data_IF_525121420829
#
_entry.id   IF_525121420829
#
_cell.length_a   1.000
_cell.length_b   1.000
_cell.length_c   1.000
_cell.angle_alpha   90.00
_cell.angle_beta   90.00
_cell.angle_gamma   90.00
#
_symmetry.space_group_name_H-M   'P 1'
#
loop_
_entity.id
_entity.type
_entity.pdbx_description
1 polymer ?
#
# COMPACT_ATOMS: atom_id res chain seq x y z
N UNK A 1 16.72 -32.88 -80.69
CA UNK A 1 17.13 -32.42 -78.73
C UNK A 1 16.58 -32.04 -78.13
N UNK A 2 14.86 -33.13 -77.98
CA UNK A 2 14.39 -32.53 -76.64
C UNK A 2 13.90 -33.45 -76.08
N UNK A 3 13.79 -34.62 -75.60
CA UNK A 3 13.40 -35.34 -74.95
C UNK A 3 13.68 -35.73 -73.48
N UNK A 4 14.74 -34.54 -73.16
CA UNK A 4 15.51 -34.57 -72.23
C UNK A 4 14.39 -33.29 -71.03
N UNK A 5 13.91 -32.81 -72.09
CA UNK A 5 12.95 -30.93 -71.84
C UNK A 5 11.61 -31.41 -70.95
N UNK A 6 11.03 -32.49 -70.81
CA UNK A 6 9.87 -32.83 -69.92
C UNK A 6 10.23 -33.21 -68.68
N UNK A 7 11.06 -34.18 -68.60
CA UNK A 7 11.76 -34.81 -67.07
C UNK A 7 12.49 -33.65 -66.40
N UNK A 8 13.10 -32.94 -67.05
CA UNK A 8 13.74 -31.51 -66.64
C UNK A 8 12.67 -30.30 -65.91
N UNK A 9 11.31 -30.08 -67.24
CA UNK A 9 10.69 -29.31 -66.49
C UNK A 9 9.56 -29.94 -65.41
N UNK A 10 9.58 -31.09 -64.83
CA UNK A 10 8.85 -32.13 -63.84
C UNK A 10 9.64 -31.98 -62.78
N UNK A 11 10.98 -31.98 -62.48
CA UNK A 11 12.18 -31.77 -61.32
C UNK A 11 12.04 -30.02 -60.97
N UNK A 12 11.55 -28.98 -62.04
CA UNK A 12 12.17 -27.62 -61.78
C UNK A 12 10.39 -27.44 -60.60
N UNK A 13 9.12 -28.07 -61.78
CA UNK A 13 8.57 -27.66 -60.97
C UNK A 13 7.71 -28.67 -59.46
N UNK A 14 8.38 -29.87 -59.24
CA UNK A 14 8.54 -30.26 -58.42
C UNK A 14 9.45 -29.03 -57.30
N UNK A 15 10.90 -28.92 -57.44
CA UNK A 15 11.41 -27.93 -56.55
C UNK A 15 10.77 -26.86 -56.07
N UNK A 16 9.78 -26.16 -56.79
CA UNK A 16 9.58 -24.94 -56.99
C UNK A 16 8.38 -24.69 -55.92
N UNK A 17 7.92 -25.99 -55.87
CA UNK A 17 6.65 -26.78 -54.90
C UNK A 17 6.90 -26.44 -53.72
N UNK A 18 8.34 -27.69 -53.47
CA UNK A 18 8.88 -27.44 -52.00
C UNK A 18 9.07 -26.65 -51.67
N UNK A 19 10.04 -25.60 -52.27
CA UNK A 19 10.33 -24.60 -52.05
C UNK A 19 9.28 -23.24 -51.64
N UNK A 20 8.12 -23.29 -51.90
CA UNK A 20 7.01 -22.38 -52.10
C UNK A 20 6.02 -23.15 -50.45
N UNK A 21 6.22 -24.50 -50.40
CA UNK A 21 5.75 -25.21 -49.39
C UNK A 21 6.43 -24.96 -47.83
N UNK A 22 7.67 -24.98 -47.86
CA UNK A 22 8.22 -24.69 -47.14
C UNK A 22 8.85 -22.81 -46.44
N UNK A 23 8.56 -22.44 -47.56
CA UNK A 23 8.70 -21.24 -47.29
C UNK A 23 7.21 -20.99 -46.50
N UNK A 24 6.20 -21.42 -46.62
CA UNK A 24 4.62 -20.76 -46.74
C UNK A 24 4.44 -21.80 -44.74
N UNK A 25 5.28 -23.06 -44.37
CA UNK A 25 5.21 -23.14 -43.26
C UNK A 25 6.22 -22.43 -42.29
N UNK A 26 7.29 -21.66 -42.82
CA UNK A 26 8.36 -21.05 -42.46
C UNK A 26 7.24 -19.96 -41.67
N UNK A 27 6.91 -19.01 -42.67
CA UNK A 27 6.15 -18.09 -42.75
C UNK A 27 4.83 -18.41 -41.69
N UNK A 28 4.11 -19.18 -41.54
CA UNK A 28 2.96 -19.61 -40.97
C UNK A 28 3.34 -19.15 -39.43
N UNK A 29 4.42 -20.63 -38.97
CA UNK A 29 5.50 -21.07 -37.99
C UNK A 29 5.56 -19.21 -37.18
N UNK A 30 5.97 -18.24 -38.14
CA UNK A 30 6.63 -17.62 -37.98
C UNK A 30 5.19 -16.00 -37.47
N UNK A 31 4.64 -15.95 -37.93
CA UNK A 31 2.96 -15.62 -37.44
C UNK A 31 2.67 -15.74 -36.23
N UNK A 32 2.52 -17.82 -36.27
CA UNK A 32 1.71 -18.31 -35.11
C UNK A 32 2.85 -18.30 -33.76
N UNK A 33 4.07 -17.88 -33.76
CA UNK A 33 4.93 -17.49 -32.88
C UNK A 33 5.60 -15.92 -32.62
N UNK A 34 4.29 -15.35 -32.49
CA UNK A 34 4.45 -13.75 -32.29
C UNK A 34 4.00 -13.74 -30.72
N UNK A 35 4.95 -14.26 -29.98
CA UNK A 35 4.37 -13.66 -28.16
C UNK A 35 4.23 -12.59 -27.68
N UNK A 36 4.14 -11.58 -28.46
CA UNK A 36 4.32 -10.21 -28.36
C UNK A 36 3.15 -9.73 -27.94
N UNK A 37 2.14 -9.75 -28.38
CA UNK A 37 0.52 -9.20 -28.11
C UNK A 37 0.54 -9.62 -26.53
N UNK A 38 0.40 -11.62 -26.40
CA UNK A 38 0.20 -12.25 -25.59
C UNK A 38 1.00 -11.60 -23.92
N UNK A 39 2.58 -11.16 -24.28
CA UNK A 39 3.39 -10.83 -23.08
C UNK A 39 2.45 -9.35 -23.29
N UNK A 40 2.71 -8.29 -24.18
CA UNK A 40 2.06 -7.18 -23.24
C UNK A 40 0.61 -7.44 -22.89
N UNK A 41 -0.39 -8.18 -23.28
CA UNK A 41 -1.69 -8.73 -22.25
C UNK A 41 -1.23 -8.77 -21.17
N UNK A 42 -0.60 -10.03 -20.86
CA UNK A 42 -0.31 -10.19 -19.57
C UNK A 42 0.58 -9.10 -18.32
N UNK A 43 1.33 -8.30 -19.28
CA UNK A 43 2.25 -7.47 -18.83
C UNK A 43 0.68 -6.42 -18.34
N UNK A 44 0.18 -5.79 -18.96
CA UNK A 44 -0.87 -4.85 -19.00
C UNK A 44 -1.79 -5.06 -17.27
N UNK A 45 -2.46 -6.49 -17.65
CA UNK A 45 -2.92 -7.39 -16.53
C UNK A 45 -2.21 -7.22 -14.96
N UNK A 46 -1.08 -7.38 -15.41
CA UNK A 46 -0.37 -7.34 -14.00
C UNK A 46 0.10 -5.61 -13.49
N UNK A 47 0.12 -4.79 -14.39
CA UNK A 47 0.48 -3.72 -13.60
C UNK A 47 -1.21 -3.38 -13.32
N UNK A 48 -2.12 -3.63 -14.16
CA UNK A 48 -3.18 -3.06 -13.14
C UNK A 48 -4.11 -3.88 -12.21
N UNK A 49 -3.12 -5.22 -11.42
CA UNK A 49 -3.35 -5.87 -10.55
C UNK A 49 -2.60 -5.05 -9.53
N UNK A 50 -1.35 -4.85 -9.76
CA UNK A 50 -0.11 -3.82 -9.13
C UNK A 50 -1.31 -2.53 -8.50
N UNK A 51 -1.49 -1.65 -9.80
CA UNK A 51 -2.49 -0.64 -9.24
C UNK A 51 -3.38 -1.05 -8.50
N UNK A 52 -4.38 -1.86 -8.65
CA UNK A 52 -5.25 -2.57 -7.57
C UNK A 52 -4.54 -2.30 -6.32
N UNK A 53 -4.02 -3.53 -6.04
CA UNK A 53 -3.53 -4.18 -4.55
C UNK A 53 -2.98 -2.33 -4.06
N UNK A 54 -2.13 -1.06 -4.66
CA UNK A 54 -1.60 -0.21 -3.96
C UNK A 54 -2.95 0.83 -3.86
N UNK A 55 -3.70 0.91 -4.79
CA UNK A 55 -4.55 1.38 -4.35
C UNK A 55 -5.99 0.96 -2.87
N UNK A 56 -5.75 -0.59 -3.08
CA UNK A 56 -6.38 -1.24 -1.71
C UNK A 56 -5.47 -0.80 -0.23
N UNK A 57 -4.51 -0.71 -0.65
CA UNK A 57 -3.50 -0.93 0.64
C UNK A 57 -3.20 0.73 1.01
N UNK A 58 -3.21 1.82 0.36
CA UNK A 58 -3.83 2.94 0.38
C UNK A 58 -5.23 3.44 1.42
N UNK A 59 -6.42 2.39 0.57
CA UNK A 59 -7.40 2.66 1.32
C UNK A 59 -7.37 2.06 2.79
N UNK A 60 -6.81 0.80 2.99
CA UNK A 60 -6.55 0.18 4.12
C UNK A 60 -6.22 1.81 5.16
N UNK A 61 -4.74 1.93 4.87
CA UNK A 61 -4.20 3.05 5.61
C UNK A 61 -4.76 4.35 5.81
N UNK A 62 -5.68 4.87 5.05
CA UNK A 62 -6.61 5.95 5.56
C UNK A 62 -7.47 5.68 6.84
N UNK A 63 -7.87 4.26 6.21
CA UNK A 63 -8.93 3.30 7.17
C UNK A 63 -8.58 3.58 8.70
N UNK A 64 -7.26 2.46 8.51
CA UNK A 64 -6.16 2.62 9.61
C UNK A 64 -6.13 4.21 10.44
N UNK A 65 -5.60 5.32 9.61
CA UNK A 65 -5.77 6.27 10.11
C UNK A 65 -6.64 7.38 10.92
N UNK A 66 -7.92 7.31 9.99
CA UNK A 66 -9.06 7.54 10.31
C UNK A 66 -9.64 6.79 12.10
N UNK A 67 -9.59 5.06 11.97
CA UNK A 67 -9.70 4.71 13.33
C UNK A 67 -9.26 5.40 14.30
N UNK A 68 -8.04 5.27 14.01
CA UNK A 68 -6.91 5.99 15.25
C UNK A 68 -7.18 7.19 15.61
N UNK A 69 -7.58 7.67 14.72
CA UNK A 69 -8.04 9.58 15.41
C UNK A 69 -9.54 8.89 15.91
N UNK A 70 -10.33 8.42 15.49
CA UNK A 70 -11.81 7.75 16.29
C UNK A 70 -11.72 7.73 17.79
N UNK A 71 -10.90 6.80 17.87
CA UNK A 71 -9.79 5.96 18.98
C UNK A 71 -9.50 7.24 19.96
N UNK A 72 -8.80 8.09 19.54
CA UNK A 72 -7.57 9.18 20.02
C UNK A 72 -9.25 9.77 20.71
N UNK A 73 -10.19 10.68 20.02
CA UNK A 73 -10.90 11.54 20.62
C UNK A 73 -11.83 10.68 21.34
N UNK A 74 -12.55 9.65 20.71
CA UNK A 74 -12.69 9.29 21.84
C UNK A 74 -12.53 9.25 23.36
N UNK A 75 -11.46 8.43 24.09
CA UNK A 75 -10.54 8.43 24.65
C UNK A 75 -10.24 9.97 25.67
N UNK A 76 -10.48 10.73 24.99
CA UNK A 76 -10.01 12.31 25.33
C UNK A 76 -11.34 12.89 25.78
N UNK A 77 -12.41 12.26 25.11
CA UNK A 77 -13.52 13.04 25.72
C UNK A 77 -13.98 12.03 27.00
N UNK A 78 -13.63 10.57 27.46
CA UNK A 78 -14.33 9.86 28.13
C UNK A 78 -13.23 10.31 29.34
N UNK A 79 -12.08 10.65 28.93
CA UNK A 79 -11.32 11.54 30.23
C UNK A 79 -11.24 12.32 30.44
N UNK A 80 -12.11 13.57 29.60
CA UNK A 80 -12.57 14.94 30.06
C UNK A 80 -14.05 14.49 30.95
N UNK A 81 -15.06 13.57 30.57
CA UNK A 81 -16.43 13.08 31.50
C UNK A 81 -15.87 12.46 32.67
N UNK A 82 -14.86 11.64 33.08
CA UNK A 82 -14.19 11.31 34.22
C UNK A 82 -13.69 12.44 34.75
N UNK A 83 -13.50 13.86 34.60
CA UNK A 83 -12.92 14.53 35.14
C UNK A 83 -14.02 15.70 35.79
N UNK A 84 -14.77 15.71 34.80
CA UNK A 84 -16.34 16.65 35.30
C UNK A 84 -16.69 16.09 36.61
N UNK A 85 -17.01 14.42 36.29
CA UNK A 85 -17.49 13.63 37.72
C UNK A 85 -16.26 13.84 39.10
N UNK A 86 -15.25 14.17 39.07
CA UNK A 86 -14.26 14.12 40.10
C UNK A 86 -13.37 12.97 39.99
N UNK A 87 -13.53 11.85 38.98
CA UNK A 87 -12.80 10.44 39.35
C UNK A 87 -11.61 10.75 38.35
N UNK A 88 -10.39 11.06 39.15
CA UNK A 88 -9.02 11.63 38.68
C UNK A 88 -8.49 10.13 37.97
N UNK A 89 -8.51 8.97 38.67
CA UNK A 89 -8.08 7.51 38.31
C UNK A 89 -8.05 6.96 36.96
N UNK A 90 -9.68 7.39 37.17
CA UNK A 90 -10.38 6.87 35.17
C UNK A 90 -9.80 7.67 34.20
N UNK A 91 -9.85 9.27 34.44
CA UNK A 91 -9.40 10.18 33.37
C UNK A 91 -8.05 10.07 33.08
N UNK A 92 -7.21 10.10 33.87
CA UNK A 92 -5.72 9.49 33.74
C UNK A 92 -5.49 8.20 33.07
N UNK A 93 -6.58 7.11 33.38
CA UNK A 93 -6.01 5.68 32.68
C UNK A 93 -6.77 6.22 30.86
N UNK A 94 -8.02 6.29 30.73
CA UNK A 94 -8.23 7.23 29.20
C UNK A 94 -7.15 7.83 28.28
N UNK A 95 -7.13 9.45 28.87
CA UNK A 95 -6.20 9.97 28.59
C UNK A 95 -4.63 9.79 28.66
N UNK A 96 -3.76 8.40 28.96
CA UNK A 96 -2.71 7.63 28.88
C UNK A 96 -2.99 7.35 27.44
N UNK A 97 -3.94 6.64 27.42
CA UNK A 97 -4.67 5.56 26.38
C UNK A 97 -4.69 6.59 25.20
N UNK A 98 -4.57 7.62 25.35
CA UNK A 98 -5.08 8.23 23.82
C UNK A 98 -3.69 8.95 23.50
N UNK A 99 -2.61 9.41 24.33
CA UNK A 99 -1.51 9.93 24.11
C UNK A 99 -0.46 8.73 23.41
N UNK A 100 -1.03 7.28 24.25
CA UNK A 100 -0.16 6.38 23.58
C UNK A 100 -0.09 5.87 21.95
N UNK A 101 -0.89 6.64 21.71
CA UNK A 101 -2.00 6.59 19.90
C UNK A 101 -1.30 7.98 19.48
N UNK A 102 -0.81 8.79 20.05
CA UNK A 102 -0.57 9.55 19.39
C UNK A 102 0.77 10.21 18.64
N UNK A 103 0.79 10.31 16.84
CA UNK A 103 2.25 10.46 16.18
C UNK A 103 2.78 11.79 17.31
N UNK A 104 2.70 12.53 17.57
CA UNK A 104 3.32 13.62 18.51
C UNK A 104 2.52 14.16 19.90
N UNK A 105 3.33 12.97 20.67
CA UNK A 105 2.79 13.50 22.21
C UNK A 105 3.17 14.92 22.56
N UNK A 106 4.39 15.78 22.70
CA UNK A 106 4.70 16.66 22.71
C UNK A 106 3.73 17.83 22.31
N UNK A 107 2.99 18.44 21.25
CA UNK A 107 2.20 19.15 21.03
C UNK A 107 0.83 18.53 21.72
N UNK A 108 0.39 17.42 22.38
CA UNK A 108 -0.85 17.44 23.03
C UNK A 108 -0.78 17.65 23.97
N UNK A 109 1.22 16.99 25.25
CA UNK A 109 1.01 17.66 26.00
C UNK A 109 0.71 19.30 26.82
N UNK A 110 1.52 19.81 25.98
CA UNK A 110 1.35 21.03 26.31
C UNK A 110 -0.31 21.77 26.24
N UNK A 111 -0.52 21.24 24.93
CA UNK A 111 -2.38 21.43 25.24
C UNK A 111 -3.28 21.12 26.35
N UNK A 112 -2.89 20.25 27.12
CA UNK A 112 -3.44 19.04 28.18
C UNK A 112 -2.77 19.86 29.60
N UNK A 113 -1.83 20.55 29.32
CA UNK A 113 -0.93 21.39 30.53
C UNK A 113 -1.91 22.73 30.87
N UNK A 114 -2.66 22.80 29.49
CA UNK A 114 -3.58 24.39 29.89
C UNK A 114 -5.12 23.67 30.21
N UNK A 115 -5.47 22.57 30.12
CA UNK A 115 -6.93 22.22 30.05
C UNK A 115 -6.89 21.32 31.59
N UNK A 116 -5.61 20.99 31.98
CA UNK A 116 -6.08 20.56 33.01
C UNK A 116 -5.83 20.84 34.54
N UNK A 117 -6.54 20.37 35.27
CA UNK A 117 -6.01 20.89 36.91
C UNK A 117 -4.21 20.05 37.27
N UNK A 118 -3.32 20.63 37.74
CA UNK A 118 -2.25 20.48 38.19
C UNK A 118 -1.72 18.69 38.34
N UNK A 119 -2.98 18.82 39.47
CA UNK A 119 -3.06 17.22 40.25
C UNK A 119 -3.13 16.35 39.13
N UNK A 120 -4.12 16.22 38.51
CA UNK A 120 -4.39 15.45 37.23
C UNK A 120 -3.27 15.54 36.49
N UNK A 121 -2.17 16.48 35.87
CA UNK A 121 -1.29 16.03 34.90
C UNK A 121 0.05 15.51 35.55
N UNK A 122 -0.04 15.60 36.86
CA UNK A 122 1.27 15.01 37.38
C UNK A 122 1.16 13.67 37.83
N UNK A 123 -0.58 13.23 38.20
CA UNK A 123 -0.63 11.83 37.63
C UNK A 123 -0.30 11.21 36.81
N UNK A 124 -0.67 12.01 35.06
CA UNK A 124 -0.57 11.52 34.01
C UNK A 124 0.92 11.46 33.39
N UNK A 125 1.83 12.65 34.17
CA UNK A 125 3.33 12.27 33.36
C UNK A 125 3.97 10.37 34.41
N UNK A 126 3.54 10.29 35.65
CA UNK A 126 3.61 9.44 36.14
C UNK A 126 3.31 7.94 35.63
N UNK A 127 2.58 7.84 34.74
CA UNK A 127 2.18 6.71 33.88
C UNK A 127 2.71 6.49 32.60
N UNK A 128 3.27 8.04 32.02
CA UNK A 128 3.51 8.20 30.96
C UNK A 128 5.14 7.64 30.76
N UNK A 129 5.75 6.04 29.82
CA UNK A 129 7.11 6.01 30.23
C UNK A 129 8.04 7.04 29.66
N UNK A 130 7.44 7.59 28.77
CA UNK A 130 8.09 8.80 28.00
C UNK A 130 9.27 10.31 28.95
N UNK A 131 8.68 9.95 30.50
CA UNK A 131 8.88 10.92 30.71
C UNK A 131 10.54 12.22 31.11
N UNK A 132 11.64 11.17 30.77
CA UNK A 132 12.52 12.13 30.83
C UNK A 132 12.88 13.35 29.89
N UNK A 133 12.50 12.95 28.57
CA UNK A 133 12.36 13.77 27.58
C UNK A 133 11.83 15.67 27.97
N UNK A 134 10.34 15.00 28.06
CA UNK A 134 9.32 15.76 28.54
C UNK A 134 9.55 17.01 29.08
N UNK A 135 10.13 16.37 30.66
CA UNK A 135 9.90 17.16 31.83
C UNK A 135 11.34 17.99 31.68
N UNK A 136 12.50 17.97 30.59
CA UNK A 136 13.21 18.78 30.57
C UNK A 136 12.90 20.09 29.45
N UNK A 137 11.91 19.96 28.63
CA UNK A 137 11.43 21.10 27.70
C UNK A 137 10.33 21.86 28.63
N UNK A 138 9.52 21.31 29.45
CA UNK A 138 8.79 22.12 30.15
C UNK A 138 9.55 23.04 31.10
N UNK A 139 10.80 22.21 31.12
CA UNK A 139 11.75 23.19 32.19
C UNK A 139 12.47 24.51 31.59
N UNK A 140 12.58 24.88 30.57
CA UNK A 140 12.86 25.73 29.66
C UNK A 140 11.61 27.20 29.06
#
# INVERSE_FOLDING_TARGET
MSGWARPLLLLLAGACGLTLLGYAVYFDRQRRNAPDFKRKLRQKRRKEREKAKEHDAELCEMKNIGRVQEFFLQEVQLGEHWLSIGEHKKSVEHLTNAISVCAQPHQLLQLLHNTLPPQVFEMLLQRVPYTKQVRMLLKS
#
